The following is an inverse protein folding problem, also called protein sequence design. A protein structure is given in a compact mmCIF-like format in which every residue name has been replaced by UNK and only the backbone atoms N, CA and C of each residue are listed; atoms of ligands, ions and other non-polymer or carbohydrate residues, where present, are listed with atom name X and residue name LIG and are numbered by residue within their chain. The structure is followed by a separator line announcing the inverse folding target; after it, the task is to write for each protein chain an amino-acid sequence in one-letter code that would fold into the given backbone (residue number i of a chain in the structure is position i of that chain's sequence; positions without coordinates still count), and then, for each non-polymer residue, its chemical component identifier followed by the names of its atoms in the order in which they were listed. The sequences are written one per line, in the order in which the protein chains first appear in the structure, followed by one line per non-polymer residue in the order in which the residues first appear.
data_IF_188972706153
#
_entry.id   IF_188972706153
#
_cell.length_a   1.000
_cell.length_b   1.000
_cell.length_c   1.000
_cell.angle_alpha   90.00
_cell.angle_beta   90.00
_cell.angle_gamma   90.00
#
_symmetry.space_group_name_H-M   'P 1'
#
loop_
_entity.id
_entity.type
_entity.pdbx_description
1 polymer ?
#
# COMPACT_ATOMS: atom_id res chain seq x y z
N UNK A 1 50.74 -7.62 27.22
CA UNK A 1 50.22 -8.29 26.66
C UNK A 1 48.76 -8.57 27.31
N UNK A 2 47.61 -7.80 27.30
CA UNK A 2 46.32 -7.64 27.73
C UNK A 2 45.23 -8.19 26.22
N UNK A 3 45.14 -9.13 27.16
CA UNK A 3 43.53 -9.70 26.02
C UNK A 3 42.41 -8.93 26.46
N UNK A 4 41.87 -8.16 25.53
CA UNK A 4 40.70 -7.21 25.68
C UNK A 4 39.81 -8.54 25.33
N UNK A 5 38.49 -8.23 26.18
CA UNK A 5 37.51 -9.14 25.79
C UNK A 5 36.13 -8.40 24.85
N UNK A 6 35.81 -8.85 24.19
CA UNK A 6 35.19 -8.42 22.92
C UNK A 6 33.71 -9.14 23.93
N UNK A 7 33.14 -8.43 24.28
CA UNK A 7 31.48 -8.74 24.80
C UNK A 7 30.52 -9.03 23.83
N UNK A 8 30.63 -10.16 23.49
CA UNK A 8 29.04 -11.34 22.82
C UNK A 8 28.00 -10.62 23.41
N UNK A 9 26.95 -9.89 22.41
CA UNK A 9 26.30 -9.20 22.56
C UNK A 9 24.87 -10.20 21.79
N UNK A 10 24.79 -11.66 22.72
CA UNK A 10 23.68 -12.38 22.05
C UNK A 10 22.78 -11.69 22.10
N UNK A 11 22.18 -11.74 20.22
CA UNK A 11 20.69 -10.86 20.23
C UNK A 11 19.48 -12.62 20.34
N UNK A 12 18.72 -12.68 21.72
CA UNK A 12 17.68 -14.00 21.95
C UNK A 12 17.54 -14.52 19.80
N UNK A 13 17.69 -15.40 20.15
CA UNK A 13 16.84 -16.14 19.03
C UNK A 13 15.43 -16.24 18.80
N UNK A 14 15.14 -15.66 17.69
CA UNK A 14 13.64 -15.89 17.60
C UNK A 14 13.52 -17.01 16.30
N UNK A 15 14.02 -18.40 16.76
CA UNK A 15 13.42 -19.51 16.47
C UNK A 15 13.04 -20.35 17.19
N UNK A 16 11.96 -20.17 17.73
CA UNK A 16 10.74 -21.00 17.99
C UNK A 16 9.47 -20.45 18.13
N UNK A 17 8.39 -21.50 17.58
CA UNK A 17 6.97 -21.17 18.21
C UNK A 17 6.23 -20.52 17.02
N UNK A 18 4.91 -21.50 16.59
CA UNK A 18 3.91 -21.33 15.91
C UNK A 18 4.78 -20.92 14.42
N UNK A 19 3.71 -22.81 13.36
CA UNK A 19 3.44 -22.62 12.20
C UNK A 19 2.15 -22.02 11.73
N UNK A 20 2.21 -21.69 10.70
CA UNK A 20 1.18 -21.10 10.05
C UNK A 20 1.16 -19.53 9.87
N UNK A 21 2.03 -18.70 10.10
CA UNK A 21 2.24 -17.50 9.37
C UNK A 21 3.06 -17.41 8.56
N UNK A 22 3.40 -16.57 7.49
CA UNK A 22 4.53 -16.68 6.57
C UNK A 22 5.65 -15.75 7.41
N UNK A 23 7.19 -15.99 7.34
CA UNK A 23 7.58 -15.20 8.51
C UNK A 23 7.92 -14.25 7.82
N UNK A 24 7.94 -12.90 8.68
CA UNK A 24 8.66 -11.60 8.42
C UNK A 24 9.68 -11.33 7.07
N UNK A 25 9.29 -10.84 5.89
CA UNK A 25 9.85 -10.74 5.00
C UNK A 25 10.32 -9.86 4.88
N UNK A 26 11.66 -9.17 5.04
CA UNK A 26 12.47 -7.93 5.01
C UNK A 26 12.47 -6.89 3.83
N UNK A 27 12.45 -7.90 2.97
CA UNK A 27 12.12 -6.89 1.10
C UNK A 27 11.15 -6.35 1.06
N UNK A 28 9.85 -6.95 1.51
CA UNK A 28 8.79 -6.19 1.39
C UNK A 28 9.08 -4.43 1.82
N UNK A 29 9.58 -4.50 3.01
CA UNK A 29 9.51 -2.93 3.81
C UNK A 29 10.24 -2.25 2.82
N UNK A 30 11.37 -3.35 2.54
CA UNK A 30 12.30 -2.05 1.15
C UNK A 30 11.36 -1.91 0.01
N UNK A 31 10.85 -2.40 -0.43
CA UNK A 31 9.74 -2.24 -1.61
C UNK A 31 8.76 -0.76 -1.07
N UNK A 32 8.33 -0.86 0.13
CA UNK A 32 7.31 -0.35 0.86
C UNK A 32 8.56 1.13 0.64
N UNK A 33 9.50 1.42 1.12
CA UNK A 33 9.95 2.59 1.15
C UNK A 33 10.77 3.50 0.18
N UNK A 34 10.68 2.25 -1.30
CA UNK A 34 10.92 3.33 -2.69
C UNK A 34 10.06 3.67 -2.70
N UNK A 35 8.58 2.82 -2.70
CA UNK A 35 7.11 3.71 -2.94
C UNK A 35 6.84 4.55 -2.36
N UNK A 36 7.00 5.16 -0.85
CA UNK A 36 6.56 6.43 -0.05
C UNK A 36 7.90 7.19 -0.96
N UNK A 37 9.07 6.66 -0.68
CA UNK A 37 9.54 8.07 -1.07
C UNK A 37 9.10 8.59 -2.80
N UNK A 38 9.15 7.61 -3.60
CA UNK A 38 8.86 7.88 -4.97
C UNK A 38 7.29 8.74 -4.83
N UNK A 39 6.19 8.89 -4.02
CA UNK A 39 5.18 9.49 -4.31
C UNK A 39 5.35 10.99 -3.29
N UNK A 40 6.65 11.15 -2.36
CA UNK A 40 6.73 11.96 -1.58
C UNK A 40 7.61 13.02 -2.47
N UNK A 41 8.22 12.28 -3.44
CA UNK A 41 9.50 13.03 -4.54
C UNK A 41 8.71 13.19 -5.74
N UNK A 42 7.26 12.74 -6.10
CA UNK A 42 6.08 13.53 -7.06
C UNK A 42 5.21 14.71 -6.08
N UNK A 43 5.13 14.29 -4.99
CA UNK A 43 4.06 16.23 -4.62
C UNK A 43 5.03 17.02 -4.23
N UNK A 44 6.69 16.92 -3.99
CA UNK A 44 7.64 18.19 -3.81
C UNK A 44 7.99 18.99 -5.70
N UNK A 45 7.28 18.18 -6.46
CA UNK A 45 7.21 18.31 -8.49
C UNK A 45 8.54 18.01 -8.47
N UNK A 46 9.45 17.35 -8.21
CA UNK A 46 10.92 16.84 -8.32
C UNK A 46 10.76 15.61 -9.01
N UNK A 47 9.62 15.12 -9.65
CA UNK A 47 10.02 13.83 -10.08
C UNK A 47 8.65 13.23 -11.14
N UNK A 48 8.27 13.66 -12.26
CA UNK A 48 6.33 13.26 -12.81
C UNK A 48 6.32 12.49 -12.33
N UNK A 49 6.79 10.73 -12.78
CA UNK A 49 6.53 9.74 -12.41
C UNK A 49 6.51 9.16 -10.74
N UNK A 50 6.55 9.78 -10.48
CA UNK A 50 6.68 9.62 -8.69
C UNK A 50 5.27 9.04 -8.15
N UNK A 51 4.42 8.87 -8.80
CA UNK A 51 2.94 8.54 -8.30
C UNK A 51 2.99 6.85 -8.46
N UNK A 52 3.66 6.58 -9.49
CA UNK A 52 4.34 4.94 -9.01
C UNK A 52 4.49 4.40 -8.12
N UNK A 53 4.76 4.47 -7.14
CA UNK A 53 4.58 3.93 -6.26
C UNK A 53 3.22 3.58 -5.53
N UNK A 54 2.32 4.55 -6.02
CA UNK A 54 1.19 3.86 -5.61
C UNK A 54 0.48 2.30 -6.19
N UNK A 55 1.03 2.32 -7.29
CA UNK A 55 0.79 1.12 -7.97
C UNK A 55 1.59 0.01 -7.30
N UNK A 56 3.03 0.19 -6.73
CA UNK A 56 3.85 -0.48 -6.22
C UNK A 56 3.11 -1.08 -4.66
N UNK A 57 2.63 0.02 -3.99
CA UNK A 57 1.51 -0.36 -2.95
C UNK A 57 0.44 -1.58 -2.99
N UNK A 58 -0.40 -1.10 -4.03
CA UNK A 58 -1.33 -2.09 -4.28
C UNK A 58 -0.98 -3.52 -4.74
N UNK A 59 0.01 -3.57 -5.61
CA UNK A 59 0.94 -4.72 -5.71
C UNK A 59 1.37 -5.31 -4.38
N UNK A 60 1.54 -4.67 -3.63
CA UNK A 60 2.06 -5.12 -2.23
C UNK A 60 0.75 -5.59 -1.42
N UNK A 61 0.27 -5.06 -1.37
CA UNK A 61 -1.01 -5.17 -0.48
C UNK A 61 -1.82 -6.44 -1.19
N UNK A 62 -1.82 -6.45 -2.57
CA UNK A 62 -3.23 -7.76 -3.46
C UNK A 62 -1.81 -9.07 -2.88
N UNK A 63 -0.20 -9.11 -2.85
CA UNK A 63 0.18 -10.02 -2.57
C UNK A 63 0.48 -10.41 -1.19
N UNK A 64 0.46 -9.21 -0.13
CA UNK A 64 0.10 -9.47 1.11
C UNK A 64 -0.86 -10.34 1.75
N UNK A 65 -1.96 -9.77 1.66
CA UNK A 65 -3.24 -9.65 1.84
C UNK A 65 -3.45 -11.22 1.45
N UNK A 66 -3.24 -11.54 -0.02
CA UNK A 66 -3.75 -13.17 -0.50
C UNK A 66 -2.89 -13.99 0.00
N UNK A 67 -1.58 -13.79 0.25
CA UNK A 67 -0.75 -14.80 1.12
C UNK A 67 -1.67 -14.63 2.28
N UNK A 68 -1.87 -14.32 3.02
CA UNK A 68 -2.48 -14.40 4.77
C UNK A 68 -4.14 -15.23 4.48
N UNK A 69 -4.54 -14.55 3.42
CA UNK A 69 -6.00 -15.37 3.30
C UNK A 69 -5.41 -16.85 3.07
N UNK A 70 -4.92 -16.98 1.79
CA UNK A 70 -4.85 -18.44 1.56
C UNK A 70 -3.90 -19.63 2.29
N UNK A 71 -2.94 -19.11 3.63
CA UNK A 71 -2.76 -19.63 4.47
C UNK A 71 -3.89 -19.66 5.71
N UNK A 72 -4.72 -19.02 5.53
CA UNK A 72 -5.30 -19.02 7.15
C UNK A 72 -6.63 -19.65 6.44
N UNK A 73 -6.83 -20.18 4.92
CA UNK A 73 -8.57 -20.42 4.42
C UNK A 73 -8.91 -21.85 4.82
N UNK A 74 -8.30 -22.50 5.64
CA UNK A 74 -8.75 -23.83 6.22
C UNK A 74 -9.29 -23.52 7.43
N UNK A 75 -9.14 -22.20 7.79
CA UNK A 75 -9.93 -22.07 9.39
C UNK A 75 -11.27 -21.49 8.84
N UNK A 76 -12.12 -21.99 10.21
CA UNK A 76 -13.65 -21.56 9.84
C UNK A 76 -13.78 -20.36 9.47
N UNK A 77 -15.08 -19.89 8.59
CA UNK A 77 -15.03 -18.68 7.97
C UNK A 77 -15.12 -17.54 9.56
N UNK A 78 -15.43 -17.61 10.43
CA UNK A 78 -15.74 -16.94 11.16
C UNK A 78 -14.61 -16.94 11.98
N UNK A 79 -13.82 -17.45 12.59
CA UNK A 79 -12.27 -17.14 12.77
C UNK A 79 -11.23 -16.45 11.77
N UNK A 80 -11.55 -16.77 10.16
CA UNK A 80 -10.93 -16.55 8.82
C UNK A 80 -11.29 -15.35 9.31
N UNK A 81 -12.40 -14.75 8.99
CA UNK A 81 -12.85 -13.01 8.99
C UNK A 81 -12.33 -12.18 10.27
N UNK A 82 -12.84 -12.61 10.83
CA UNK A 82 -12.62 -12.16 12.71
C UNK A 82 -10.56 -11.98 12.87
N UNK A 83 -9.96 -12.95 12.89
CA UNK A 83 -8.75 -12.45 12.79
C UNK A 83 -7.98 -11.55 11.50
N UNK A 84 -8.53 -11.84 10.40
CA UNK A 84 -7.71 -10.61 9.47
C UNK A 84 -8.30 -9.38 9.15
N UNK A 85 -9.78 -8.84 9.65
CA UNK A 85 -10.30 -8.41 10.15
C UNK A 85 -9.83 -7.07 11.15
N UNK A 86 -9.74 -7.65 12.15
CA UNK A 86 -8.80 -7.74 13.79
C UNK A 86 -7.43 -6.99 13.40
N UNK A 87 -7.09 -7.80 12.81
CA UNK A 87 -5.14 -7.50 12.12
C UNK A 87 -5.51 -5.69 11.43
N UNK A 88 -6.27 -6.17 9.93
CA UNK A 88 -6.46 -4.22 9.50
C UNK A 88 -6.80 -3.51 10.06
N UNK A 89 -7.70 -3.66 11.11
CA UNK A 89 -8.22 -2.47 11.55
C UNK A 89 -7.49 -2.11 13.06
N UNK A 90 -6.51 -2.52 13.89
CA UNK A 90 -5.58 -2.29 14.52
C UNK A 90 -4.32 -1.79 13.95
N UNK A 91 -4.13 -1.67 12.47
CA UNK A 91 -3.29 -1.40 11.51
C UNK A 91 -3.81 -0.31 10.97
N UNK A 92 -4.11 0.00 10.23
CA UNK A 92 -4.83 0.88 9.40
C UNK A 92 -5.80 2.22 10.48
N UNK A 93 -6.67 1.77 11.34
CA UNK A 93 -7.55 2.73 11.56
C UNK A 93 -7.49 3.63 12.17
N UNK A 94 -6.13 3.38 13.62
CA UNK A 94 -6.12 4.31 14.60
C UNK A 94 -4.97 5.76 13.31
N UNK A 95 -4.41 5.46 12.90
CA UNK A 95 -3.74 6.42 12.39
C UNK A 95 -4.49 7.35 11.53
N UNK A 96 -4.85 6.69 10.38
CA UNK A 96 -6.21 6.92 9.38
C UNK A 96 -7.21 7.79 10.26
N UNK A 97 -7.49 7.61 10.93
CA UNK A 97 -9.01 8.62 11.93
C UNK A 97 -8.12 9.55 12.57
N UNK A 98 -6.74 9.15 13.49
CA UNK A 98 -6.03 10.58 13.98
C UNK A 98 -5.79 11.24 12.97
N UNK A 99 -5.40 11.46 11.80
CA UNK A 99 -4.84 11.93 10.28
C UNK A 99 -5.99 12.54 10.60
N UNK A 100 -6.87 12.38 10.00
CA UNK A 100 -8.50 13.02 9.82
C UNK A 100 -8.83 13.95 10.89
N UNK A 101 -8.87 13.65 12.17
CA UNK A 101 -9.11 14.53 12.95
C UNK A 101 -8.12 16.15 12.81
N UNK A 102 -7.01 15.94 12.68
CA UNK A 102 -5.93 16.55 12.40
C UNK A 102 -6.16 17.64 11.65
N UNK A 103 -6.41 17.03 10.15
CA UNK A 103 -6.70 17.91 9.04
C UNK A 103 -7.88 18.50 9.34
N UNK A 104 -9.19 17.90 9.93
CA UNK A 104 -10.50 18.59 10.16
C UNK A 104 -9.85 19.88 10.87
N UNK A 105 -9.64 19.71 11.97
CA UNK A 105 -8.70 20.28 12.84
C UNK A 105 -8.28 22.20 12.03
N UNK A 106 -7.01 21.31 11.01
CA UNK A 106 -6.63 22.38 10.56
C UNK A 106 -7.20 23.16 9.03
N UNK A 107 -8.44 22.39 9.27
CA UNK A 107 -9.16 22.70 7.91
C UNK A 107 -10.11 24.15 8.36
N UNK A 108 -10.71 23.49 9.89
CA UNK A 108 -11.61 24.84 10.59
C UNK A 108 -10.79 25.74 11.11
N UNK A 109 -9.67 25.97 11.58
CA UNK A 109 -8.59 27.20 11.44
C UNK A 109 -8.42 27.91 10.39
N UNK A 110 -8.11 27.05 9.31
CA UNK A 110 -8.00 27.82 7.79
C UNK A 110 -8.89 28.17 7.10
N UNK A 111 -10.68 28.05 7.92
CA UNK A 111 -11.62 27.94 6.99
C UNK A 111 -12.33 27.40 6.34
N UNK A 112 -11.18 26.21 5.49
CA UNK A 112 -11.50 25.40 4.05
C UNK A 112 -13.13 24.87 4.12
N UNK A 113 -13.56 24.69 3.47
CA UNK A 113 -14.98 23.72 3.62
C UNK A 113 -14.69 22.56 3.43
N UNK A 114 -15.68 22.06 4.49
CA UNK A 114 -15.35 20.41 4.70
C UNK A 114 -16.82 19.45 3.69
N UNK A 115 -16.83 20.18 2.89
CA UNK A 115 -17.89 19.51 1.62
C UNK A 115 -16.92 18.18 0.86
N UNK A 116 -17.95 17.11 1.53
CA UNK A 116 -17.18 15.93 0.86
C UNK A 116 -16.63 14.86 2.12
N UNK A 117 -16.40 15.84 3.36
CA UNK A 117 -15.35 15.30 4.24
C UNK A 117 -15.81 13.42 4.53
N UNK A 118 -17.21 13.41 4.54
CA UNK A 118 -17.69 12.45 5.32
C UNK A 118 -17.15 11.08 4.33
N UNK A 119 -16.82 11.32 2.85
CA UNK A 119 -16.81 10.76 1.68
C UNK A 119 -15.57 9.78 2.44
N UNK A 120 -14.53 10.57 3.21
CA UNK A 120 -12.93 10.16 3.65
C UNK A 120 -13.40 9.32 5.03
N UNK A 121 -14.41 9.76 5.96
CA UNK A 121 -14.57 9.00 7.28
C UNK A 121 -15.49 7.01 6.22
N UNK A 122 -15.67 7.43 5.56
CA UNK A 122 -16.64 5.40 5.01
C UNK A 122 -15.39 5.05 4.16
N UNK A 123 -14.46 5.76 3.68
CA UNK A 123 -13.78 5.29 2.36
C UNK A 123 -14.09 5.72 1.43
N UNK A 124 -14.79 6.13 0.89
CA UNK A 124 -15.16 6.87 -0.10
C UNK A 124 -14.56 8.33 -0.78
N UNK A 125 -13.54 8.82 -0.28
CA UNK A 125 -12.62 9.62 -0.90
C UNK A 125 -12.54 9.02 -2.18
N UNK A 126 -11.78 8.18 -2.70
CA UNK A 126 -11.70 7.88 -4.22
C UNK A 126 -12.49 8.40 -5.29
N UNK A 127 -13.90 8.08 -4.53
CA UNK A 127 -14.94 8.59 -5.97
C UNK A 127 -15.40 10.08 -5.58
N UNK A 128 -14.60 11.14 -4.64
CA UNK A 128 -15.01 11.67 -4.19
C UNK A 128 -13.79 12.59 -4.85
N UNK A 129 -12.48 12.21 -5.02
CA UNK A 129 -11.28 12.18 -5.80
C UNK A 129 -11.77 12.53 -7.39
N UNK A 130 -12.33 11.56 -7.06
CA UNK A 130 -12.74 11.29 -8.81
C UNK A 130 -13.60 12.26 -9.77
N UNK A 131 -14.72 13.01 -8.56
CA UNK A 131 -15.53 13.91 -9.16
C UNK A 131 -15.25 15.41 -9.04
N UNK A 132 -14.45 15.56 -8.15
CA UNK A 132 -13.64 17.15 -7.97
C UNK A 132 -12.57 17.26 -7.75
N UNK A 133 -11.52 16.25 -8.31
CA UNK A 133 -10.00 16.67 -8.49
C UNK A 133 -9.83 17.41 -9.41
N UNK A 134 -9.03 18.22 -9.98
CA UNK A 134 -8.11 18.95 -8.73
C UNK A 134 -8.43 19.48 -7.75
N UNK A 135 -9.82 20.00 -8.09
CA UNK A 135 -10.26 20.65 -6.48
C UNK A 135 -11.11 19.96 -5.41
N UNK A 136 -10.36 19.32 -4.38
CA UNK A 136 -11.09 18.44 -3.53
C UNK A 136 -11.29 19.33 -2.26
N UNK A 137 -12.50 20.22 -1.83
CA UNK A 137 -12.95 20.76 -0.35
C UNK A 137 -11.82 19.58 0.27
N UNK A 138 -11.47 20.52 1.89
CA UNK A 138 -11.06 19.78 3.12
C UNK A 138 -9.87 19.88 3.32
N UNK A 139 -8.87 20.85 2.75
CA UNK A 139 -7.48 20.48 2.96
C UNK A 139 -6.48 19.35 2.62
N UNK A 140 -5.65 19.08 3.33
CA UNK A 140 -4.27 18.28 2.19
C UNK A 140 -5.10 16.67 2.25
N UNK A 141 -6.10 16.68 1.79
CA UNK A 141 -7.05 15.04 2.32
C UNK A 141 -6.44 14.07 0.81
N UNK A 142 -6.20 14.38 -0.19
CA UNK A 142 -6.39 14.01 -1.30
C UNK A 142 -5.86 12.83 -1.24
N UNK A 143 -4.71 12.17 -1.27
CA UNK A 143 -3.42 11.11 -0.80
C UNK A 143 -4.80 9.67 -0.79
N UNK A 144 -5.72 10.54 0.58
CA UNK A 144 -6.42 9.16 0.99
C UNK A 144 -7.03 8.04 0.03
N UNK A 145 -7.43 8.87 -1.20
CA UNK A 145 -7.67 7.75 -2.03
C UNK A 145 -7.42 6.58 -1.91
N UNK A 146 -6.06 6.01 -2.07
CA UNK A 146 -5.28 4.76 -2.40
C UNK A 146 -5.52 4.27 -1.35
N UNK A 147 -5.77 4.60 0.19
CA UNK A 147 -6.00 4.01 1.18
C UNK A 147 -7.54 3.74 1.51
N UNK A 148 -8.70 4.17 0.56
CA UNK A 148 -9.76 4.00 0.81
C UNK A 148 -10.36 2.69 -0.50
N UNK A 149 -9.12 3.13 -1.59
CA UNK A 149 -9.13 1.41 -2.37
C UNK A 149 -8.45 0.42 -1.99
N UNK A 150 -7.62 0.38 -1.08
CA UNK A 150 -7.31 -1.23 -0.06
C UNK A 150 -8.24 -1.22 0.52
N UNK A 151 -8.90 -0.08 1.41
CA UNK A 151 -9.93 -0.72 2.60
C UNK A 151 -11.25 -1.18 1.63
N UNK A 152 -11.29 -0.62 0.61
CA UNK A 152 -12.53 -1.79 -0.06
C UNK A 152 -12.33 -2.95 -0.68
N UNK A 153 -10.98 -3.68 -1.19
CA UNK A 153 -10.52 -4.26 -1.40
C UNK A 153 -10.04 -5.63 0.13
N UNK A 154 -9.60 -4.56 0.97
CA UNK A 154 -10.01 -5.86 2.22
C UNK A 154 -11.46 -6.64 2.52
N UNK A 155 -12.03 -5.57 2.43
CA UNK A 155 -13.75 -6.29 2.89
C UNK A 155 -14.22 -6.87 1.46
N UNK A 156 -13.93 -6.64 0.56
CA UNK A 156 -14.19 -7.71 -0.52
C UNK A 156 -13.73 -8.90 -0.71
N UNK A 157 -12.09 -8.58 -0.67
CA UNK A 157 -11.17 -10.00 -1.28
C UNK A 157 -11.11 -11.09 -0.12
N UNK A 158 -11.36 -11.20 1.33
CA UNK A 158 -11.08 -11.94 1.92
C UNK A 158 -12.63 -13.15 1.62
N UNK A 159 -14.07 -12.36 1.29
CA UNK A 159 -15.04 -13.51 1.11
C UNK A 159 -14.87 -14.34 -0.47
N UNK A 160 -14.33 -13.51 -1.10
CA UNK A 160 -14.06 -14.06 -2.96
C UNK A 160 -12.81 -15.52 -2.48
N UNK A 161 -11.69 -15.22 -1.72
CA UNK A 161 -10.72 -16.07 -1.62
C UNK A 161 -11.28 -17.49 -0.31
N UNK A 162 -12.16 -17.35 0.16
CA UNK A 162 -12.64 -18.01 1.16
C UNK A 162 -13.59 -18.77 0.19
N UNK A 163 -14.45 -18.84 -0.88
CA UNK A 163 -15.40 -19.41 -1.60
C UNK A 163 -15.29 -19.72 -2.60
N UNK A 164 -14.41 -18.80 -3.39
CA UNK A 164 -14.23 -19.65 -4.39
C UNK A 164 -13.38 -20.68 -4.73
N UNK A 165 -13.88 -21.83 -5.44
CA UNK A 165 -12.50 -22.81 -5.26
C UNK A 165 -10.76 -22.80 -5.94
N UNK A 166 -11.02 -21.99 -7.13
CA UNK A 166 -9.57 -21.43 -7.55
C UNK A 166 -9.49 -19.65 -7.87
N UNK A 167 -9.01 -19.82 -6.90
CA UNK A 167 -9.17 -18.06 -6.46
C UNK A 167 -8.02 -17.45 -7.38
N UNK A 168 -6.77 -18.24 -7.84
CA UNK A 168 -5.98 -17.93 -8.85
C UNK A 168 -7.02 -17.33 -10.23
N UNK A 169 -8.29 -17.61 -10.47
CA UNK A 169 -8.72 -16.86 -11.66
C UNK A 169 -9.52 -15.76 -11.32
N UNK A 170 -9.63 -15.70 -10.22
CA UNK A 170 -9.81 -14.34 -9.61
C UNK A 170 -9.52 -12.96 -10.34
N UNK A 171 -7.75 -13.38 -9.40
CA UNK A 171 -6.54 -12.29 -9.59
C UNK A 171 -6.25 -12.47 -11.27
N UNK A 172 -6.39 -13.48 -11.68
CA UNK A 172 -6.19 -13.23 -13.64
C UNK A 172 -7.30 -12.42 -14.26
N UNK A 173 -8.86 -12.42 -13.89
CA UNK A 173 -10.10 -11.74 -13.90
C UNK A 173 -9.80 -10.33 -13.48
N UNK A 174 -9.28 -9.97 -12.38
CA UNK A 174 -8.96 -8.80 -12.22
C UNK A 174 -7.43 -8.08 -12.83
N UNK A 175 -6.63 -8.68 -13.38
CA UNK A 175 -5.72 -8.06 -14.42
C UNK A 175 -6.49 -7.69 -15.37
N UNK A 176 -7.18 -8.51 -15.87
CA UNK A 176 -7.68 -8.19 -17.64
C UNK A 176 -9.14 -7.33 -17.14
N UNK A 177 -9.64 -7.39 -16.43
CA UNK A 177 -10.97 -6.24 -15.83
C UNK A 177 -10.57 -5.44 -15.88
N UNK A 178 -9.55 -4.81 -15.30
CA UNK A 178 -9.24 -2.95 -15.05
C UNK A 178 -8.66 -2.73 -16.09
N UNK A 179 -8.25 -2.69 -17.19
CA UNK A 179 -7.89 -2.01 -18.30
C UNK A 179 -9.55 -1.74 -19.25
N UNK A 180 -10.03 -3.00 -19.46
CA UNK A 180 -11.08 -2.82 -19.98
C UNK A 180 -12.32 -1.64 -19.27
N UNK A 181 -12.17 -2.04 -17.48
CA UNK A 181 -13.21 -1.02 -17.40
C UNK A 181 -12.23 0.87 -17.17
N UNK A 182 -11.26 0.68 -17.57
CA UNK A 182 -10.52 2.07 -17.49
C UNK A 182 -10.94 2.79 -18.67
N UNK A 183 -11.13 1.86 -19.99
CA UNK A 183 -11.15 2.26 -21.30
C UNK A 183 -12.50 2.73 -21.21
N UNK A 184 -13.34 1.65 -21.34
CA UNK A 184 -14.83 1.91 -20.86
C UNK A 184 -15.12 3.06 -20.16
N UNK A 185 -14.40 3.44 -18.87
CA UNK A 185 -15.15 4.83 -18.32
C UNK A 185 -14.69 5.65 -18.62
N UNK A 186 -13.66 5.77 -19.62
CA UNK A 186 -12.95 7.50 -19.93
C UNK A 186 -13.87 7.26 -21.17
N UNK A 187 -14.05 6.15 -21.72
CA UNK A 187 -15.20 6.31 -23.11
C UNK A 187 -16.08 7.26 -22.74
N UNK A 188 -17.15 6.75 -21.46
CA UNK A 188 -17.92 7.27 -21.52
C UNK A 188 -18.24 8.53 -20.68
N UNK A 189 -17.35 8.79 -19.92
CA UNK A 189 -17.30 9.66 -18.65
C UNK A 189 -16.58 10.74 -19.37
N UNK A 190 -15.06 10.66 -20.23
CA UNK A 190 -14.52 11.52 -20.42
C UNK A 190 -13.18 11.98 -19.16
N UNK A 191 -13.49 11.42 -17.70
CA UNK A 191 -12.84 11.86 -16.88
C UNK A 191 -11.62 11.23 -16.42
N UNK A 192 -10.93 11.77 -16.79
CA UNK A 192 -9.08 11.22 -16.40
C UNK A 192 -8.78 10.74 -14.93
N UNK A 193 -9.32 11.36 -13.51
CA UNK A 193 -8.97 11.37 -12.43
C UNK A 193 -10.32 9.88 -11.93
N UNK A 194 -11.47 10.01 -12.76
CA UNK A 194 -12.34 8.68 -11.77
C UNK A 194 -11.54 7.27 -12.62
N UNK A 195 -10.88 7.72 -13.55
CA UNK A 195 -10.05 6.56 -14.23
C UNK A 195 -8.93 5.75 -13.64
N UNK A 196 -8.38 5.97 -12.75
CA UNK A 196 -7.42 5.59 -12.23
C UNK A 196 -7.69 6.18 -10.74
N UNK A 197 -8.74 6.45 -9.80
CA UNK A 197 -8.84 6.36 -8.31
C UNK A 197 -10.11 5.20 -7.96
N UNK A 198 -10.61 5.03 -8.60
CA UNK A 198 -12.30 3.71 -8.78
C UNK A 198 -11.09 2.56 -8.39
N UNK A 199 -11.92 1.92 -7.15
CA UNK A 199 -11.77 0.38 -7.46
C UNK A 199 -11.22 -0.70 -8.62
N UNK A 200 -12.44 -0.89 -9.22
CA UNK A 200 -12.31 -1.49 -10.76
C UNK A 200 -11.07 -1.07 -11.02
N UNK A 201 -10.80 0.02 -11.26
CA UNK A 201 -9.33 0.94 -12.25
C UNK A 201 -8.19 0.38 -11.62
N UNK A 202 -8.58 -0.37 -10.19
CA UNK A 202 -7.10 -0.32 -9.19
C UNK A 202 -7.12 -2.01 -9.17
N UNK A 203 -7.84 -2.99 -9.38
CA UNK A 203 -7.48 -4.58 -9.12
C UNK A 203 -6.71 -4.80 -9.64
N UNK A 204 -6.54 -4.70 -11.14
CA UNK A 204 -5.28 -5.26 -12.11
C UNK A 204 -4.17 -5.00 -10.97
N UNK A 205 -3.56 -4.19 -10.52
CA UNK A 205 -2.24 -4.03 -9.56
C UNK A 205 -2.21 -5.24 -8.33
N UNK A 206 -3.77 -5.04 -7.70
CA UNK A 206 -3.73 -5.77 -6.67
C UNK A 206 -3.78 -6.95 -6.95
N UNK A 207 -4.25 -7.73 -8.35
CA UNK A 207 -4.55 -8.59 -8.66
C UNK A 207 -3.59 -9.30 -9.36
N UNK A 208 -2.31 -8.66 -10.13
CA UNK A 208 -0.88 -8.96 -10.12
C UNK A 208 -0.43 -9.59 -8.84
N UNK A 209 -0.51 -8.67 -8.05
CA UNK A 209 0.33 -9.20 -6.47
C UNK A 209 -0.82 -10.47 -5.75
N UNK A 210 -1.45 -10.53 -5.89
CA UNK A 210 -2.18 -11.86 -5.49
C UNK A 210 -2.18 -12.90 -6.37
N UNK A 211 -1.96 -12.81 -8.08
CA UNK A 211 -1.11 -14.09 -8.88
C UNK A 211 0.12 -14.33 -7.85
N UNK A 212 0.63 -13.80 -8.25
CA UNK A 212 2.11 -14.01 -7.42
C UNK A 212 1.99 -14.31 -6.17
N UNK A 213 1.29 -14.41 -5.41
CA UNK A 213 1.22 -15.00 -4.06
C UNK A 213 0.82 -16.23 -4.23
N UNK A 214 0.31 -16.61 -5.09
CA UNK A 214 -0.44 -17.91 -5.67
C UNK A 214 0.15 -18.62 -6.45
N UNK A 215 1.04 -17.75 -7.30
CA UNK A 215 1.58 -19.40 -8.49
C UNK A 215 3.20 -18.71 -8.34
N UNK A 216 4.27 -19.65 -8.04
CA UNK A 216 5.62 -19.76 -8.00
C UNK A 216 6.07 -20.13 -9.85
N UNK A 217 5.60 -19.79 -10.45
CA UNK A 217 6.35 -20.12 -12.08
C UNK A 217 7.14 -18.83 -12.32
N UNK A 218 8.48 -19.39 -12.94
CA UNK A 218 9.50 -18.29 -13.09
C UNK A 218 8.85 -18.01 -14.86
N UNK A 219 8.60 -19.00 -15.45
CA UNK A 219 8.22 -18.51 -16.94
C UNK A 219 6.81 -17.51 -16.74
N UNK A 220 5.65 -17.85 -16.21
CA UNK A 220 4.69 -16.73 -16.03
C UNK A 220 5.68 -15.65 -14.82
N UNK A 221 6.21 -15.68 -14.58
CA UNK A 221 6.79 -14.27 -13.67
C UNK A 221 7.68 -13.58 -15.13
N UNK A 222 8.24 -14.04 -16.14
CA UNK A 222 9.37 -13.34 -17.13
C UNK A 222 8.19 -12.90 -17.85
N UNK A 223 6.74 -13.85 -18.36
CA UNK A 223 5.92 -13.51 -19.04
C UNK A 223 5.10 -11.80 -18.43
N UNK A 224 5.10 -12.08 -17.42
CA UNK A 224 4.28 -10.95 -16.46
C UNK A 224 5.21 -9.63 -17.23
N UNK A 225 6.47 -9.91 -16.46
CA UNK A 225 7.72 -8.14 -16.57
C UNK A 225 7.76 -8.26 -18.41
N UNK A 226 7.82 -8.91 -19.07
CA UNK A 226 7.60 -9.09 -20.72
C UNK A 226 6.34 -8.33 -21.40
N UNK A 227 5.98 -8.58 -20.77
CA UNK A 227 4.40 -7.58 -21.33
C UNK A 227 4.08 -6.31 -20.39
N UNK A 228 4.47 -6.38 -19.26
CA UNK A 228 5.11 -5.23 -18.60
C UNK A 228 5.72 -4.00 -18.61
N UNK A 229 6.58 -4.37 -19.18
CA UNK A 229 7.84 -3.67 -20.15
C UNK A 229 7.29 -3.41 -21.20
N UNK A 230 6.38 -3.93 -22.34
CA UNK A 230 5.95 -3.62 -23.19
C UNK A 230 4.98 -2.52 -23.00
N UNK A 231 3.75 -2.40 -22.40
CA UNK A 231 3.10 -1.48 -21.96
C UNK A 231 3.47 -0.53 -21.53
N UNK A 232 4.68 -0.49 -20.41
CA UNK A 232 5.44 1.01 -19.87
C UNK A 232 6.31 1.41 -21.35
N UNK A 233 6.53 0.50 -22.22
CA UNK A 233 7.26 1.33 -23.27
C UNK A 233 6.02 1.85 -24.04
N UNK A 234 5.50 1.34 -24.91
CA UNK A 234 3.85 1.53 -25.39
C UNK A 234 4.05 3.12 -24.65
N UNK A 235 3.49 3.39 -23.52
CA UNK A 235 2.75 4.29 -22.87
C UNK A 235 3.88 5.51 -22.84
N UNK A 236 5.61 5.21 -22.96
CA UNK A 236 6.18 6.08 -22.77
C UNK A 236 6.55 6.70 -24.21
N UNK A 237 6.05 5.91 -25.92
CA UNK A 237 6.02 6.64 -26.59
C UNK A 237 4.80 7.60 -27.06
N UNK A 238 3.68 7.42 -26.07
CA UNK A 238 2.56 8.30 -26.74
C UNK A 238 2.64 9.83 -25.58
N UNK A 239 3.51 9.41 -24.71
CA UNK A 239 3.05 10.67 -23.35
C UNK A 239 4.57 11.03 -22.89
N UNK A 240 4.70 12.22 -23.54
CA UNK A 240 6.37 12.66 -22.94
C UNK A 240 6.27 12.83 -21.64
N UNK A 241 7.28 12.92 -21.43
CA UNK A 241 7.86 12.40 -19.94
C UNK A 241 7.30 13.43 -18.90
N UNK A 242 7.50 14.46 -19.48
CA UNK A 242 7.07 15.56 -18.35
C UNK A 242 5.27 15.45 -18.22
N UNK A 243 4.71 15.21 -19.20
CA UNK A 243 3.51 15.15 -19.20
C UNK A 243 2.99 14.24 -18.09
N UNK A 244 3.33 13.38 -17.43
CA UNK A 244 2.73 12.68 -16.89
C UNK A 244 3.00 13.05 -15.16
N UNK A 245 3.05 14.13 -14.89
CA UNK A 245 2.37 15.17 -13.86
C UNK A 245 1.39 15.60 -13.96
N UNK A 246 0.77 15.22 -14.91
CA UNK A 246 -0.85 15.98 -15.30
C UNK A 246 -1.65 14.81 -15.81
N UNK A 247 -2.68 14.59 -14.67
CA UNK A 247 -3.64 13.78 -14.75
C UNK A 247 -4.11 14.06 -16.49
N UNK A 248 -4.69 15.04 -16.74
CA UNK A 248 -5.62 15.34 -17.87
C UNK A 248 -4.62 14.97 -19.57
N UNK A 249 -3.37 14.79 -19.04
CA UNK A 249 -2.58 14.97 -20.35
C UNK A 249 -2.31 12.82 -20.58
N UNK A 250 -1.66 12.23 -19.88
CA UNK A 250 -1.60 11.44 -19.79
C UNK A 250 -2.26 10.11 -19.71
N UNK A 251 -3.59 10.16 -18.87
CA UNK A 251 -4.17 9.30 -18.50
C UNK A 251 -5.00 9.14 -20.02
N UNK A 252 -5.35 10.12 -21.07
CA UNK A 252 -6.45 9.54 -22.41
C UNK A 252 -5.67 8.97 -23.19
N UNK A 253 -4.16 8.63 -22.86
CA UNK A 253 -3.16 8.32 -23.87
C UNK A 253 -2.59 6.77 -23.87
N UNK A 254 -2.39 6.84 -21.93
CA UNK A 254 -1.29 6.16 -21.11
C UNK A 254 -2.23 5.49 -20.50
N UNK A 255 -3.49 5.33 -19.92
CA UNK A 255 -3.84 4.68 -18.61
C UNK A 255 -3.37 3.52 -18.29
N UNK A 256 -3.58 2.61 -18.96
CA UNK A 256 -2.72 1.30 -19.31
C UNK A 256 -1.81 0.64 -19.09
N UNK A 257 -1.13 2.06 -18.37
CA UNK A 257 0.03 1.80 -17.63
C UNK A 257 0.32 1.53 -16.20
N UNK A 258 -0.78 1.72 -16.10
CA UNK A 258 -1.27 1.12 -14.25
C UNK A 258 -1.00 -0.78 -14.42
N UNK A 259 -1.47 -1.07 -15.71
CA UNK A 259 -1.44 -2.74 -15.83
C UNK A 259 0.55 -2.74 -15.55
N UNK A 260 0.42 -1.94 -16.90
CA UNK A 260 2.40 -2.23 -16.85
C UNK A 260 3.19 -2.26 -15.84
N UNK A 261 3.18 -1.19 -15.11
CA UNK A 261 3.42 -1.36 -13.85
C UNK A 261 3.01 -2.47 -12.58
N UNK A 262 1.43 -2.94 -12.46
CA UNK A 262 1.46 -3.78 -11.60
C UNK A 262 2.36 -5.33 -12.37
N UNK A 263 1.80 -5.49 -13.53
CA UNK A 263 2.63 -6.94 -14.10
C UNK A 263 4.09 -6.68 -13.79
N UNK A 264 4.89 -5.52 -14.36
CA UNK A 264 6.29 -5.78 -13.71
C UNK A 264 7.07 -5.62 -12.43
N UNK A 265 5.79 -4.61 -11.44
CA UNK A 265 6.34 -4.85 -10.03
C UNK A 265 6.06 -6.29 -9.43
N UNK A 266 5.18 -6.95 -9.62
CA UNK A 266 4.76 -8.02 -8.90
C UNK A 266 5.53 -9.13 -8.97
N UNK A 267 6.11 -9.54 -10.11
CA UNK A 267 7.21 -10.91 -10.18
C UNK A 267 8.15 -9.91 -9.45
N UNK A 268 8.72 -9.16 -9.22
CA UNK A 268 9.98 -8.25 -8.79
C UNK A 268 9.91 -8.37 -6.97
N UNK A 269 8.61 -8.24 -6.47
CA UNK A 269 8.74 -8.76 -5.40
C UNK A 269 8.82 -9.95 -4.98
N UNK A 270 8.77 -11.01 -5.88
CA UNK A 270 9.09 -12.12 -4.92
C UNK A 270 10.58 -12.60 -5.95
N UNK A 271 11.54 -12.08 -6.28
CA UNK A 271 12.58 -12.08 -7.28
C UNK A 271 13.94 -11.83 -5.37
N UNK A 272 14.28 -13.06 -5.60
CA UNK A 272 15.36 -12.89 -4.41
C UNK A 272 16.34 -12.64 -5.33
N UNK A 273 16.91 -12.05 -6.22
CA UNK A 273 17.96 -11.20 -6.53
C UNK A 273 18.25 -9.60 -5.95
N UNK A 274 17.39 -9.13 -5.81
CA UNK A 274 17.06 -7.83 -5.07
C UNK A 274 16.92 -7.92 -3.62
N UNK A 275 17.19 -9.13 -3.09
CA UNK A 275 16.73 -8.95 -2.31
C UNK A 275 17.75 -8.89 -0.83
N UNK A 276 18.98 -8.59 -1.01
CA UNK A 276 19.87 -7.93 -0.19
C UNK A 276 19.69 -6.55 -0.13
N UNK A 277 19.69 -5.69 -1.15
CA UNK A 277 19.40 -4.44 -1.32
C UNK A 277 17.77 -4.24 -0.82
N UNK A 278 17.27 -4.70 -0.92
CA UNK A 278 16.09 -4.03 -0.40
C UNK A 278 15.70 -5.06 1.19
N UNK A 279 16.45 -5.37 1.63
CA UNK A 279 16.52 -5.94 2.77
C UNK A 279 17.47 -5.15 3.28
N UNK A 280 18.22 -3.97 2.85
CA UNK A 280 19.39 -3.35 4.18
C UNK A 280 18.33 -2.55 5.55
N UNK A 281 18.65 -2.22 6.27
CA UNK A 281 18.77 -1.40 7.43
C UNK A 281 17.99 -0.40 7.28
N UNK A 282 18.66 0.87 6.18
CA UNK A 282 17.83 1.77 6.10
C UNK A 282 16.77 1.49 5.27
N UNK A 283 16.20 0.82 4.15
CA UNK A 283 15.36 0.63 3.50
C UNK A 283 14.30 0.15 4.49
N UNK A 284 14.82 -1.18 5.21
CA UNK A 284 13.71 -1.55 5.87
C UNK A 284 12.98 -0.59 7.28
N UNK A 285 14.11 0.14 7.83
CA UNK A 285 13.91 1.43 8.77
C UNK A 285 12.50 1.99 8.10
N UNK A 286 12.59 2.92 6.38
CA UNK A 286 11.77 3.67 6.41
C UNK A 286 10.31 2.88 5.30
N UNK A 287 10.57 1.73 5.30
CA UNK A 287 9.38 0.86 4.85
C UNK A 287 8.65 0.45 6.21
N UNK A 288 9.32 0.23 7.56
CA UNK A 288 8.04 0.12 8.88
C UNK A 288 7.82 1.75 8.93
N UNK A 289 8.07 2.67 8.93
CA UNK A 289 7.54 4.02 8.97
C UNK A 289 6.85 4.44 7.73
N UNK A 290 6.66 3.53 6.91
CA UNK A 290 6.16 4.06 5.60
C UNK A 290 4.77 4.40 5.75
N UNK A 291 3.87 4.07 6.56
CA UNK A 291 2.62 4.63 6.64
C UNK A 291 2.34 5.96 7.24
N UNK A 292 3.71 5.84 8.11
CA UNK A 292 3.19 7.07 8.81
C UNK A 292 3.66 8.05 8.21
N UNK A 293 4.93 8.02 7.14
CA UNK A 293 5.12 8.65 6.17
C UNK A 293 4.18 9.22 4.78
N UNK A 294 3.18 7.87 4.63
CA UNK A 294 2.68 8.35 3.34
C UNK A 294 1.29 8.82 4.21
N UNK A 295 0.56 8.81 5.52
CA UNK A 295 -0.23 9.51 6.53
C UNK A 295 0.28 11.06 6.13
N UNK A 296 1.55 11.93 6.42
CA UNK A 296 1.79 12.96 7.64
C UNK A 296 1.95 14.08 6.59
N UNK A 297 2.64 13.17 5.60
CA UNK A 297 3.76 13.95 4.08
C UNK A 297 3.03 15.17 4.05
N UNK A 298 1.82 15.20 3.37
CA UNK A 298 1.43 16.08 3.10
C UNK A 298 0.95 17.14 3.54
N UNK A 299 0.46 17.30 4.76
CA UNK A 299 0.08 18.43 5.89
C UNK A 299 1.44 19.14 5.66
N UNK A 300 2.62 18.17 6.17
CA UNK A 300 3.99 18.73 6.26
C UNK A 300 4.27 19.88 5.17
N UNK A 301 4.00 19.28 3.96
CA UNK A 301 4.66 20.20 3.01
C UNK A 301 3.80 21.42 2.73
N UNK A 302 2.35 21.30 2.83
CA UNK A 302 1.70 21.76 3.00
C UNK A 302 2.30 23.52 4.13
N UNK A 303 2.47 22.93 5.34
CA UNK A 303 2.99 23.83 6.09
C UNK A 303 4.09 24.31 5.91
N UNK A 304 5.27 23.60 5.00
CA UNK A 304 6.86 24.06 4.64
C UNK A 304 6.48 24.98 3.73
N UNK A 305 5.32 24.51 2.47
CA UNK A 305 5.09 25.71 1.85
C UNK A 305 4.93 27.02 1.86
N UNK A 306 3.80 27.19 3.09
CA UNK A 306 3.77 28.65 3.36
C UNK A 306 4.88 28.96 4.43
N UNK A 307 5.75 28.62 4.19
CA UNK A 307 6.93 29.67 4.80
C UNK A 307 7.66 29.85 3.62
N UNK A 308 7.72 30.26 2.34
CA UNK A 308 8.07 30.81 0.90
C UNK A 308 9.60 30.41 1.14
N UNK A 309 10.32 29.72 1.49
CA UNK A 309 11.07 29.00 1.41
C UNK A 309 12.27 28.77 0.12
N UNK A 310 13.24 28.85 -0.61
CA UNK A 310 13.70 28.59 -1.48
C UNK A 310 13.48 27.05 -1.87
N UNK A 311 13.92 26.55 -2.45
CA UNK A 311 13.23 25.42 -3.29
C UNK A 311 14.15 24.39 -2.46
N UNK A 312 15.42 24.47 -2.47
CA UNK A 312 16.38 23.79 -2.07
C UNK A 312 15.71 22.99 -0.10
N UNK A 313 15.37 24.33 1.01
CA UNK A 313 15.06 24.46 1.90
C UNK A 313 14.00 23.50 1.83
N UNK A 314 13.11 24.20 1.43
CA UNK A 314 11.91 23.79 0.94
C UNK A 314 11.55 21.96 1.02
N UNK A 315 12.24 21.58 0.05
CA UNK A 315 12.72 19.78 -0.06
C UNK A 315 13.10 19.44 1.32
N UNK A 316 14.65 19.93 1.89
CA UNK A 316 15.10 19.45 2.77
C UNK A 316 14.30 19.40 4.20
N UNK A 317 13.48 20.64 4.13
CA UNK A 317 12.75 20.81 5.46
C UNK A 317 11.60 19.79 5.67
N UNK A 318 10.58 19.91 4.31
CA UNK A 318 9.76 18.79 4.33
C UNK A 318 10.33 17.02 4.19
N UNK A 319 11.07 16.94 3.84
CA UNK A 319 11.70 15.30 4.15
C UNK A 319 12.09 15.70 5.71
N UNK A 320 12.45 16.02 6.60
CA UNK A 320 12.89 15.78 7.59
C UNK A 320 12.13 16.01 8.73
N UNK A 321 11.02 16.92 8.24
CA UNK A 321 10.23 17.09 8.82
C UNK A 321 9.32 16.07 8.99
N UNK A 322 8.90 15.40 7.64
CA UNK A 322 7.93 14.17 7.86
C UNK A 322 8.45 12.98 8.34
N UNK A 323 9.59 12.74 7.86
CA UNK A 323 10.70 11.31 9.24
C UNK A 323 10.49 11.91 10.37
N UNK A 324 10.58 12.95 10.81
CA UNK A 324 10.73 13.45 12.00
C UNK A 324 9.24 12.69 12.80
N UNK A 325 8.16 13.53 11.88
CA UNK A 325 6.66 13.19 12.54
C UNK A 325 6.12 11.65 12.41
N UNK A 326 6.70 11.05 11.38
CA UNK A 326 6.20 9.68 11.09
C UNK A 326 6.98 8.33 12.15
N UNK A 327 8.45 9.05 12.91
CA UNK A 327 9.32 8.39 13.57
C UNK A 327 8.25 8.60 14.96
N UNK A 328 7.75 9.49 15.13
CA UNK A 328 7.50 9.84 16.53
C UNK A 328 5.98 9.39 16.47
N UNK A 329 5.19 9.28 15.64
CA UNK A 329 4.31 8.99 15.11
C UNK A 329 4.31 7.32 15.41
N UNK A 330 4.59 6.86 14.58
CA UNK A 330 5.42 5.17 14.30
C UNK A 330 5.95 4.50 15.75
N UNK A 331 6.80 5.41 17.14
CA UNK A 331 6.95 5.31 18.25
C UNK A 331 5.47 5.39 19.50
N UNK A 332 5.51 6.53 19.47
CA UNK A 332 4.51 6.39 20.43
C UNK A 332 2.66 6.11 20.43
N UNK A 333 2.31 6.19 18.62
CA UNK A 333 1.25 6.33 17.97
C UNK A 333 0.78 4.63 17.94
N UNK A 334 1.40 4.52 16.81
CA UNK A 334 1.14 3.26 15.97
C UNK A 334 1.30 1.83 16.73
N UNK A 335 3.05 1.71 16.91
CA UNK A 335 3.15 0.59 17.99
C UNK A 335 2.41 0.04 18.95
N UNK A 336 1.73 1.54 19.59
CA UNK A 336 0.39 0.74 21.27
C UNK A 336 -0.40 0.31 20.36
N UNK A 337 -1.11 0.43 19.03
CA UNK A 337 -2.32 -0.12 18.70
C UNK A 337 -1.80 -1.13 18.05
N UNK A 338 -0.06 -1.66 17.31
CA UNK A 338 -0.16 -2.84 16.41
C UNK A 338 0.10 -4.05 17.77
N UNK A 339 0.32 -3.68 19.34
CA UNK A 339 0.53 -4.44 20.25
C UNK A 339 -0.70 -5.49 20.40
N UNK A 340 -1.74 -5.15 19.75
CA UNK A 340 -3.40 -5.42 20.08
C UNK A 340 -3.59 -6.49 19.13
N UNK A 341 -2.62 -6.48 18.01
CA UNK A 341 -3.02 -7.33 16.66
C UNK A 341 -3.02 -9.03 17.34
N UNK A 342 -2.47 -9.63 18.18
CA UNK A 342 -2.62 -10.86 18.42
C UNK A 342 -3.55 -11.71 19.64
N UNK A 343 -4.44 -10.42 19.93
CA UNK A 343 -5.73 -10.97 20.26
C UNK A 343 -6.82 -11.78 19.78
N UNK A 344 -6.70 -11.79 18.41
CA UNK A 344 -7.67 -13.09 17.47
C UNK A 344 -6.69 -13.83 16.77
N UNK A 345 -5.81 -14.43 17.31
CA UNK A 345 -4.89 -15.15 16.30
C UNK A 345 -5.69 -16.86 15.67
N UNK A 346 -5.10 -17.10 14.65
CA UNK A 346 -5.58 -18.09 13.89
C UNK A 346 -5.66 -19.73 14.51
N UNK A 347 -5.40 -19.44 15.86
CA UNK A 347 -5.59 -20.50 16.91
C UNK A 347 -6.49 -21.81 16.50
N UNK A 348 -6.83 -22.73 15.87
CA UNK A 348 -7.78 -23.71 16.25
C UNK A 348 -7.42 -24.21 17.64
N UNK A 349 -9.32 -23.97 18.08
CA UNK A 349 -9.51 -24.69 19.18
C UNK A 349 -9.03 -26.28 19.61
N UNK A 350 -7.66 -26.73 19.02
CA UNK A 350 -7.14 -27.86 19.19
C UNK A 350 -6.11 -28.32 20.68
N UNK A 351 -6.89 -27.24 21.11
CA UNK A 351 -5.70 -27.46 22.51
C UNK A 351 -6.81 -27.81 23.98
N UNK A 352 -8.07 -27.58 23.26
CA UNK A 352 -9.02 -28.32 24.63
C UNK A 352 -9.45 -29.84 24.09
N UNK A 353 -8.50 -30.62 24.02
CA UNK A 353 -8.50 -32.03 23.64
C UNK A 353 -8.43 -32.53 25.13
N UNK A 354 -8.78 -33.75 25.71
CA UNK A 354 -8.35 -33.58 27.55
C UNK A 354 -7.62 -34.49 27.21
N UNK A 355 -6.32 -34.61 27.35
CA UNK A 355 -4.92 -34.98 27.99
C UNK A 355 -5.74 -36.62 27.99
N UNK A 356 -5.22 -37.61 27.46
CA UNK A 356 -5.79 -39.24 27.77
C UNK A 356 -4.55 -39.35 28.96
N UNK A 357 -5.24 -39.46 30.02
CA UNK A 357 -4.29 -39.95 30.75
C UNK A 357 -4.29 -41.20 30.78
N UNK A 358 -3.21 -42.02 30.01
CA UNK A 358 -2.82 -43.00 29.92
C UNK A 358 -2.33 -43.64 31.70
N UNK A 359 -2.93 -44.35 32.58
CA UNK A 359 -2.82 -45.53 33.34
C UNK A 359 -2.23 -46.59 32.49
#
# INVERSE_FOLDING_TARGET
MTKRSVMNLDFPLYHTLSGFMRSYIPELDGVRAIAVLAVMIFHLGIFPIGWMGVPLFFVLSGYLITSILIDARSSPLKQYLSSFFWRRTVRIFPLYYAYLVVNLLLSLIAGLSLSGYAYFVFYLGNYRIGQLAPNVPGGVIGHLWSVAVEEQFYIVWPWLIYFTKRPVYLAVAAIFAAPIFRESLYNYTGNPYMTIVALPSCIDMLGAGALVAMVKDRRIFLGMSLIGLSIIGYCLIKVPFTDFSDTEKWVPQAHIIFTGLGLLAAPAISCASYAKILSNFVLRFIGKISYGLYMWHLIIFAIVHRMHLPFLYEVVISFAASFFVAVVSWTYFEKFFLSFKDRWDYKSDRESAPRVRTR
#
